data_IF_673781393955
#
_entry.id   IF_673781393955
#
_cell.length_a   1.000
_cell.length_b   1.000
_cell.length_c   1.000
_cell.angle_alpha   90.00
_cell.angle_beta   90.00
_cell.angle_gamma   90.00
#
_symmetry.space_group_name_H-M   'P 1'
#
loop_
_entity.id
_entity.type
_entity.pdbx_description
1 polymer ?
#
# COMPACT_ATOMS: atom_id res chain seq x y z
N UNK A 1 30.27 -19.33 -10.72
CA UNK A 1 30.55 -17.69 -11.83
C UNK A 1 31.88 -17.64 -12.48
N UNK A 2 31.32 -18.01 -13.70
CA UNK A 2 31.76 -18.24 -14.93
C UNK A 2 31.94 -16.52 -14.77
N UNK A 3 31.90 -15.59 -14.53
CA UNK A 3 31.76 -14.43 -14.96
C UNK A 3 30.76 -13.36 -15.85
N UNK A 4 29.72 -14.23 -15.69
CA UNK A 4 28.49 -14.20 -16.74
C UNK A 4 27.89 -12.96 -16.82
N UNK A 5 28.11 -12.53 -15.34
CA UNK A 5 27.55 -11.26 -15.16
C UNK A 5 28.20 -9.59 -14.72
N UNK A 6 28.82 -9.81 -15.61
CA UNK A 6 30.13 -8.40 -15.13
C UNK A 6 29.37 -7.44 -15.55
N UNK A 7 29.45 -6.41 -15.56
CA UNK A 7 28.57 -5.32 -15.60
C UNK A 7 26.78 -5.25 -15.39
N UNK A 8 26.64 -6.00 -14.85
CA UNK A 8 24.81 -6.37 -14.71
C UNK A 8 24.71 -5.37 -13.45
N UNK A 9 23.44 -4.95 -12.81
CA UNK A 9 23.05 -4.32 -11.63
C UNK A 9 22.51 -5.49 -11.28
N UNK A 10 22.66 -5.45 -9.90
CA UNK A 10 21.88 -6.10 -8.75
C UNK A 10 21.08 -5.34 -8.10
N UNK A 11 19.88 -6.35 -7.61
CA UNK A 11 19.41 -5.41 -6.06
C UNK A 11 19.25 -6.67 -4.89
N UNK A 12 19.04 -5.93 -3.60
CA UNK A 12 18.74 -6.78 -2.74
C UNK A 12 17.18 -6.97 -2.45
N UNK A 13 16.25 -7.62 -2.94
CA UNK A 13 15.14 -7.50 -2.76
C UNK A 13 14.09 -8.84 -2.58
N UNK A 14 13.20 -8.79 -2.62
CA UNK A 14 12.13 -10.48 -2.83
C UNK A 14 12.60 -10.80 -3.95
N UNK A 15 13.19 -12.68 -3.93
CA UNK A 15 13.50 -12.67 -4.78
C UNK A 15 12.41 -13.00 -5.95
N UNK A 16 11.24 -13.04 -5.96
CA UNK A 16 10.39 -13.07 -7.01
C UNK A 16 9.63 -14.18 -7.05
N UNK A 17 8.48 -14.83 -8.02
CA UNK A 17 7.70 -15.53 -7.90
C UNK A 17 8.61 -16.84 -8.50
N UNK A 18 9.40 -16.62 -9.11
CA UNK A 18 10.32 -17.75 -10.17
C UNK A 18 10.72 -18.51 -8.84
N UNK A 19 10.73 -18.14 -7.95
CA UNK A 19 11.10 -18.97 -6.22
C UNK A 19 9.79 -19.46 -5.87
N UNK A 20 8.80 -19.62 -6.19
CA UNK A 20 7.74 -19.86 -5.42
C UNK A 20 6.75 -20.65 -6.79
N UNK A 21 6.78 -21.91 -6.13
CA UNK A 21 6.02 -23.08 -6.68
C UNK A 21 4.67 -23.33 -6.22
N UNK A 22 4.45 -24.04 -4.91
CA UNK A 22 3.14 -23.44 -4.36
C UNK A 22 3.49 -22.52 -3.01
N UNK A 23 2.25 -21.45 -3.62
CA UNK A 23 2.16 -19.84 -2.98
C UNK A 23 1.54 -20.55 -1.04
N UNK A 24 1.31 -21.54 -0.90
CA UNK A 24 0.84 -22.29 0.23
C UNK A 24 1.79 -22.96 1.54
N UNK A 25 2.83 -22.90 0.68
CA UNK A 25 3.90 -23.30 1.33
C UNK A 25 5.36 -22.72 1.63
N UNK A 26 5.80 -22.08 0.28
CA UNK A 26 7.03 -21.17 -0.16
C UNK A 26 7.02 -19.89 0.59
N UNK A 27 7.89 -19.23 0.55
CA UNK A 27 8.09 -17.95 0.89
C UNK A 27 9.44 -17.50 -0.12
N UNK A 28 9.61 -16.84 -0.92
CA UNK A 28 10.38 -16.33 -1.52
C UNK A 28 11.26 -16.29 -1.22
N UNK A 29 11.54 -15.41 -0.02
CA UNK A 29 12.35 -14.49 0.81
C UNK A 29 13.45 -13.20 -0.12
N UNK A 30 14.37 -12.90 1.00
CA UNK A 30 15.42 -11.50 0.35
C UNK A 30 16.47 -11.99 -0.15
N UNK A 31 16.89 -11.63 -1.62
CA UNK A 31 18.51 -11.98 -1.92
C UNK A 31 18.87 -10.56 -2.46
N UNK A 32 20.26 -11.11 -3.34
CA UNK A 32 20.49 -10.03 -4.14
C UNK A 32 19.98 -10.90 -5.56
N UNK A 33 19.15 -10.43 -6.21
CA UNK A 33 18.87 -10.73 -7.77
C UNK A 33 19.72 -10.01 -8.68
N UNK A 34 20.06 -10.39 -10.20
CA UNK A 34 19.86 -9.53 -10.86
C UNK A 34 18.22 -8.34 -11.37
N UNK A 35 19.42 -7.23 -11.63
CA UNK A 35 18.21 -6.32 -11.76
C UNK A 35 16.98 -6.25 -12.88
N UNK A 36 17.55 -7.34 -13.87
CA UNK A 36 16.55 -8.08 -14.77
C UNK A 36 15.30 -9.03 -14.29
N UNK A 37 15.68 -9.40 -13.40
CA UNK A 37 14.99 -10.05 -12.99
C UNK A 37 14.12 -9.87 -11.88
N UNK A 38 13.75 -8.68 -11.25
CA UNK A 38 12.99 -8.07 -10.45
C UNK A 38 11.54 -7.89 -10.68
N UNK A 39 10.93 -8.20 -9.84
CA UNK A 39 9.18 -8.11 -9.64
C UNK A 39 8.74 -7.22 -8.57
N UNK A 40 8.06 -6.25 -8.73
CA UNK A 40 7.20 -5.92 -7.75
C UNK A 40 6.72 -6.78 -6.66
N UNK A 41 6.53 -6.60 -5.58
CA UNK A 41 6.11 -7.29 -4.75
C UNK A 41 4.32 -7.19 -4.64
N UNK A 42 4.26 -8.35 -5.68
CA UNK A 42 2.63 -8.83 -5.51
C UNK A 42 2.36 -9.58 -6.58
N UNK A 43 0.89 -10.25 -6.26
CA UNK A 43 0.23 -11.38 -7.09
C UNK A 43 0.84 -11.13 -8.73
N UNK A 44 1.59 -12.20 -9.51
CA UNK A 44 2.20 -12.25 -10.97
C UNK A 44 0.93 -11.46 -11.89
N UNK A 45 -0.06 -12.14 -11.73
CA UNK A 45 -1.41 -11.63 -12.52
C UNK A 45 -2.09 -10.48 -12.19
N UNK A 46 -1.49 -9.75 -10.64
CA UNK A 46 -1.59 -8.20 -10.39
C UNK A 46 -0.60 -7.59 -11.07
N UNK A 47 -0.69 -7.30 -12.00
CA UNK A 47 0.24 -6.21 -12.87
C UNK A 47 0.61 -4.71 -12.36
N UNK A 48 1.55 -4.31 -12.78
CA UNK A 48 1.25 -2.75 -12.79
C UNK A 48 0.42 -2.44 -13.18
N UNK A 49 -0.32 -1.75 -12.72
CA UNK A 49 -2.06 -0.91 -13.22
C UNK A 49 -1.32 -0.04 -14.68
N UNK A 50 -2.22 -0.69 -15.67
CA UNK A 50 -2.29 0.01 -16.94
C UNK A 50 -2.83 1.79 -17.10
N UNK A 51 -1.99 2.41 -16.42
CA UNK A 51 -2.06 4.09 -16.19
C UNK A 51 -0.72 4.56 -15.51
N UNK A 52 -0.65 5.83 -15.81
CA UNK A 52 0.81 6.35 -15.28
C UNK A 52 0.95 6.43 -13.85
N UNK A 53 1.78 6.27 -13.34
CA UNK A 53 2.11 6.15 -12.15
C UNK A 53 2.11 7.68 -11.29
N UNK A 54 2.67 8.65 -11.81
CA UNK A 54 2.16 9.86 -11.00
C UNK A 54 0.75 10.21 -11.47
N UNK A 55 0.30 11.04 -10.45
CA UNK A 55 0.23 10.87 -9.01
C UNK A 55 0.01 9.56 -8.51
N UNK A 56 0.07 8.92 -7.10
CA UNK A 56 -0.64 7.71 -6.73
C UNK A 56 -2.00 8.01 -6.41
N UNK A 57 -2.90 7.35 -6.88
CA UNK A 57 -4.81 7.43 -6.82
C UNK A 57 -4.99 6.61 -5.45
N UNK A 58 -4.29 5.56 -4.85
CA UNK A 58 -4.06 5.30 -3.51
C UNK A 58 -4.05 6.37 -2.28
N UNK A 59 -2.83 6.90 -2.84
CA UNK A 59 -2.25 8.12 -1.33
C UNK A 59 -3.50 9.11 -2.04
N UNK A 60 -3.96 9.31 -2.89
CA UNK A 60 -5.10 10.49 -3.01
C UNK A 60 -6.03 10.33 -2.15
N UNK A 61 -7.02 9.21 -2.70
CA UNK A 61 -8.34 8.93 -1.79
C UNK A 61 -8.51 8.49 -0.66
N UNK A 62 -6.85 7.43 -0.58
CA UNK A 62 -7.04 7.29 1.09
C UNK A 62 -7.19 8.84 2.00
N UNK A 63 -6.31 9.67 1.48
CA UNK A 63 -6.23 11.25 1.95
C UNK A 63 -7.40 11.54 2.21
N UNK A 64 -7.88 11.82 0.82
CA UNK A 64 -9.21 12.40 0.75
C UNK A 64 -10.38 11.37 1.87
N UNK A 65 -10.44 10.50 1.46
CA UNK A 65 -11.25 9.78 3.05
C UNK A 65 -10.95 9.97 4.29
N UNK A 66 -9.89 10.15 4.62
CA UNK A 66 -9.32 10.44 6.06
C UNK A 66 -9.55 11.87 6.41
N UNK A 67 -9.79 13.00 5.53
CA UNK A 67 -10.24 14.41 6.04
C UNK A 67 -11.67 14.01 5.89
N UNK A 68 -12.53 13.63 5.21
CA UNK A 68 -13.72 13.36 4.86
C UNK A 68 -14.55 13.04 6.20
N UNK A 69 -13.82 11.51 6.62
CA UNK A 69 -14.18 11.04 8.33
C UNK A 69 -13.34 12.00 8.99
N UNK A 70 -12.67 12.48 9.29
CA UNK A 70 -12.22 13.39 9.95
C UNK A 70 -13.39 14.54 10.59
N UNK A 71 -13.76 15.31 9.27
CA UNK A 71 -15.10 16.29 9.38
C UNK A 71 -16.01 15.80 9.77
N UNK A 72 -16.55 14.05 8.96
CA UNK A 72 -17.49 13.96 9.63
C UNK A 72 -17.80 13.00 11.16
N UNK A 73 -16.92 12.65 12.06
CA UNK A 73 -17.08 12.14 12.88
C UNK A 73 -16.94 13.82 13.85
N UNK A 74 -16.21 14.26 13.70
CA UNK A 74 -15.62 15.95 14.17
C UNK A 74 -14.44 15.24 15.40
N UNK A 75 -13.65 14.51 14.86
CA UNK A 75 -12.88 13.90 15.75
C UNK A 75 -11.87 13.31 14.45
N UNK A 76 -10.02 13.48 14.86
CA UNK A 76 -9.30 12.73 13.55
C UNK A 76 -9.03 11.41 14.11
N UNK A 77 -9.80 10.43 15.08
CA UNK A 77 -9.57 9.20 15.74
C UNK A 77 -10.49 8.53 15.06
N UNK A 78 -10.51 6.93 14.96
CA UNK A 78 -11.54 6.52 15.06
C UNK A 78 -12.45 6.20 16.31
N UNK A 79 -13.87 5.62 15.83
CA UNK A 79 -14.59 5.40 17.16
C UNK A 79 -13.78 4.72 18.16
N UNK A 80 -13.86 5.08 18.79
CA UNK A 80 -13.33 3.87 20.23
C UNK A 80 -11.73 4.58 20.48
N UNK A 81 -11.30 5.31 19.91
CA UNK A 81 -9.85 6.12 19.77
C UNK A 81 -8.96 4.92 18.69
N UNK A 82 -8.58 3.84 18.30
CA UNK A 82 -7.86 2.54 17.60
C UNK A 82 -9.06 2.16 16.65
N UNK A 83 -8.74 1.68 15.72
CA UNK A 83 -9.21 1.01 14.97
C UNK A 83 -8.30 -0.04 14.96
N UNK A 84 -8.49 -1.65 14.52
CA UNK A 84 -7.60 -2.95 13.90
C UNK A 84 -8.31 -3.64 13.08
N UNK A 85 -7.30 -4.39 12.87
CA UNK A 85 -7.47 -5.22 11.51
C UNK A 85 -6.63 -7.12 12.14
N UNK A 86 -7.35 -7.96 12.11
CA UNK A 86 -7.19 -9.22 12.88
C UNK A 86 -6.52 -9.98 11.49
N UNK A 87 -5.09 -10.12 11.88
CA UNK A 87 -4.22 -11.25 10.80
C UNK A 87 -4.24 -12.31 11.00
N UNK A 88 -4.51 -13.67 10.46
CA UNK A 88 -3.91 -14.58 11.13
C UNK A 88 -2.50 -15.23 10.41
N UNK A 89 -2.17 -16.12 10.78
CA UNK A 89 -1.10 -16.70 10.48
C UNK A 89 -1.45 -17.51 8.94
N UNK A 90 -0.07 -17.04 8.23
CA UNK A 90 -0.86 -18.09 6.76
C UNK A 90 -2.19 -17.97 6.09
N UNK A 91 -2.87 -16.98 6.13
CA UNK A 91 -4.64 -17.35 5.90
C UNK A 91 -4.32 -15.72 4.94
N UNK A 92 -3.45 -14.95 5.03
CA UNK A 92 -3.37 -13.35 4.47
C UNK A 92 -2.89 -13.18 3.11
N UNK A 93 -1.68 -13.89 2.67
CA UNK A 93 -0.96 -14.21 1.67
C UNK A 93 -1.20 -14.83 0.55
N UNK A 94 -1.10 -14.67 -0.62
CA UNK A 94 -1.48 -15.52 -1.47
C UNK A 94 -0.94 -15.78 -2.92
N UNK A 95 0.75 -15.26 -2.63
CA UNK A 95 1.69 -15.66 -3.48
C UNK A 95 2.61 -16.03 -3.23
N UNK A 96 2.56 -16.28 -1.70
CA UNK A 96 3.38 -16.88 -0.80
C UNK A 96 3.11 -17.18 0.04
N UNK A 97 3.82 -18.24 1.49
CA UNK A 97 3.17 -18.34 2.43
C UNK A 97 3.31 -17.06 3.48
N UNK A 98 2.25 -16.79 4.56
CA UNK A 98 2.51 -16.11 5.44
C UNK A 98 1.31 -15.20 5.41
N UNK A 99 1.44 -14.01 6.75
CA UNK A 99 2.28 -14.14 7.30
C UNK A 99 2.68 -15.24 8.61
N UNK A 100 4.15 -15.05 8.86
CA UNK A 100 3.66 -16.33 9.67
C UNK A 100 3.92 -16.64 11.36
N UNK A 101 2.93 -15.58 11.54
CA UNK A 101 2.23 -15.34 12.95
C UNK A 101 0.92 -14.43 13.08
N UNK A 102 -0.03 -15.20 14.30
CA UNK A 102 -0.78 -13.82 14.16
C UNK A 102 -0.31 -12.68 14.26
N UNK A 103 -1.27 -11.26 13.75
CA UNK A 103 -0.91 -10.15 14.03
C UNK A 103 -1.97 -9.36 14.44
N UNK A 104 -2.50 -8.10 14.73
CA UNK A 104 -3.53 -7.11 14.54
C UNK A 104 -2.69 -5.51 13.92
N UNK A 105 -2.73 -5.29 12.95
CA UNK A 105 -2.55 -4.05 12.54
C UNK A 105 -3.64 -2.97 13.42
N UNK A 106 -3.57 -1.51 13.12
CA UNK A 106 -4.15 -0.73 14.27
C UNK A 106 -3.61 0.60 13.62
N UNK A 107 -5.06 1.37 14.06
CA UNK A 107 -4.26 2.65 13.34
C UNK A 107 -5.39 3.72 14.66
N UNK A 108 -4.87 4.84 14.84
CA UNK A 108 -5.69 5.69 15.93
C UNK A 108 -6.51 6.50 15.26
N UNK A 109 -5.77 7.02 14.11
CA UNK A 109 -6.45 7.84 13.16
C UNK A 109 -6.50 7.72 11.95
N UNK A 110 -7.73 7.89 11.08
CA UNK A 110 -8.13 8.01 10.10
C UNK A 110 -6.92 8.25 8.94
N UNK A 111 -5.87 9.27 9.55
CA UNK A 111 -4.66 10.06 8.91
C UNK A 111 -3.67 8.68 8.58
N UNK A 112 -3.50 8.22 9.59
CA UNK A 112 -2.54 6.62 10.00
C UNK A 112 -2.92 5.45 9.32
N UNK A 113 -4.45 5.44 8.87
CA UNK A 113 -4.73 4.03 8.24
C UNK A 113 -4.54 4.55 6.78
N UNK A 114 -5.01 5.72 6.01
CA UNK A 114 -4.30 6.31 4.65
C UNK A 114 -2.58 6.57 4.37
N UNK A 115 -1.84 7.07 5.70
CA UNK A 115 -0.83 6.76 5.50
C UNK A 115 -0.23 5.22 5.18
N UNK A 116 -0.49 4.64 5.63
CA UNK A 116 0.00 2.89 5.91
C UNK A 116 -0.88 2.59 4.29
N UNK A 117 -2.21 3.12 4.37
CA UNK A 117 -2.96 2.60 2.24
C UNK A 117 -1.62 3.46 1.20
N UNK A 118 -0.61 4.22 2.02
CA UNK A 118 0.08 4.69 0.88
C UNK A 118 1.41 4.19 0.88
N UNK A 119 2.00 4.17 1.89
CA UNK A 119 3.16 3.30 2.11
C UNK A 119 2.69 1.79 1.20
N UNK A 120 1.91 1.51 1.71
CA UNK A 120 1.83 -0.06 0.73
C UNK A 120 1.97 0.01 -0.93
N UNK A 121 2.00 0.90 -1.51
CA UNK A 121 2.38 1.26 -2.55
C UNK A 121 3.53 0.91 -2.91
N UNK A 122 4.56 1.90 -1.95
CA UNK A 122 5.87 1.92 -1.93
C UNK A 122 6.45 -0.01 -2.17
N UNK A 123 5.94 -0.11 -1.07
CA UNK A 123 6.41 -1.58 -0.62
C UNK A 123 6.10 -2.79 -1.37
N UNK A 124 4.82 -2.73 -2.00
CA UNK A 124 4.60 -3.24 -3.28
C UNK A 124 5.63 -3.04 -4.57
N UNK A 125 5.99 -2.23 -4.47
CA UNK A 125 6.86 -1.89 -5.95
C UNK A 125 6.30 -1.27 -7.07
N UNK A 126 4.97 -0.48 -6.39
CA UNK A 126 4.49 0.49 -7.65
C UNK A 126 4.58 1.46 -7.99
N UNK A 127 4.97 1.93 -6.68
CA UNK A 127 4.92 3.65 -6.84
C UNK A 127 6.48 4.03 -6.11
N UNK A 128 7.28 4.79 -6.87
CA UNK A 128 8.85 5.36 -6.28
C UNK A 128 7.84 6.64 -4.87
N UNK A 129 8.62 6.63 -4.30
CA UNK A 129 7.81 8.20 -3.29
C UNK A 129 7.56 9.79 -3.29
N UNK A 130 8.48 10.01 -4.51
CA UNK A 130 7.67 10.72 -5.38
C UNK A 130 5.90 10.73 -5.74
N UNK A 131 5.55 9.74 -6.27
CA UNK A 131 4.39 9.66 -6.86
C UNK A 131 3.05 9.55 -5.47
N UNK A 132 4.00 9.54 -4.03
CA UNK A 132 3.30 9.79 -3.02
C UNK A 132 2.84 10.89 -2.49
N UNK A 133 3.65 11.19 -1.90
CA UNK A 133 3.85 12.52 -1.37
C UNK A 133 2.48 13.64 -2.23
N UNK A 134 3.14 14.15 -3.02
CA UNK A 134 1.88 15.35 -4.25
C UNK A 134 0.53 14.34 -4.09
N UNK A 135 0.17 13.35 -4.07
CA UNK A 135 -0.87 12.56 -4.33
C UNK A 135 -1.61 12.56 -2.55
N UNK A 136 -0.79 12.96 -1.68
CA UNK A 136 -1.80 13.04 -0.18
C UNK A 136 -1.74 14.46 -0.37
N UNK A 137 -1.22 15.86 -0.75
CA UNK A 137 -1.22 16.60 -0.78
C UNK A 137 -2.71 17.02 -1.19
N UNK A 138 -2.79 16.60 -2.49
CA UNK A 138 -3.98 16.70 -3.61
C UNK A 138 -5.47 16.00 -2.55
N UNK A 139 -4.85 14.66 -1.78
CA UNK A 139 -6.08 14.28 -1.43
C UNK A 139 -6.71 15.36 0.12
N UNK A 140 -6.04 15.68 0.75
CA UNK A 140 -6.53 17.07 1.51
C UNK A 140 -7.19 17.46 0.89
N UNK A 141 -6.92 18.30 -0.03
CA UNK A 141 -7.47 19.73 -0.85
C UNK A 141 -9.06 19.04 -1.30
N UNK A 142 -9.07 17.69 -1.60
CA UNK A 142 -9.67 17.28 -2.43
C UNK A 142 -11.31 16.58 -1.02
N UNK A 143 -10.34 16.33 -0.16
CA UNK A 143 -11.45 15.54 0.88
C UNK A 143 -11.95 16.94 1.85
N UNK A 144 -11.55 18.03 1.94
CA UNK A 144 -12.21 19.69 2.73
C UNK A 144 -13.38 20.07 1.73
N UNK A 145 -12.68 19.94 0.42
CA UNK A 145 -13.78 20.98 -0.49
C UNK A 145 -14.79 19.95 -0.83
N UNK A 146 -14.62 18.66 -0.81
CA UNK A 146 -15.97 17.65 -0.78
C UNK A 146 -16.88 17.83 0.42
N UNK A 147 -16.21 17.18 1.52
CA UNK A 147 -17.23 17.74 2.38
C UNK A 147 -18.03 19.09 2.97
N UNK A 148 -17.07 19.79 2.39
CA UNK A 148 -17.87 21.12 2.24
C UNK A 148 -18.79 21.66 0.85
N UNK A 149 -18.71 20.68 0.12
CA UNK A 149 -19.50 20.87 -0.75
C UNK A 149 -20.64 19.96 -0.37
N UNK A 150 -20.80 18.82 -0.06
CA UNK A 150 -21.51 18.11 0.74
C UNK A 150 -22.40 18.87 1.54
N UNK A 151 -22.07 19.30 3.03
CA UNK A 151 -22.99 20.10 3.64
C UNK A 151 -23.91 21.48 3.35
N UNK A 152 -23.26 22.30 1.57
CA UNK A 152 -24.26 22.56 1.34
C UNK A 152 -25.56 22.11 0.87
N UNK A 153 -25.20 20.86 0.06
CA UNK A 153 -26.51 20.46 -0.25
C UNK A 153 -27.04 19.77 1.34
N UNK A 154 -26.52 19.25 2.07
CA UNK A 154 -27.01 18.29 3.07
C UNK A 154 -27.08 18.71 4.62
N UNK A 155 -26.60 20.29 4.82
CA UNK A 155 -26.69 20.63 5.92
C UNK A 155 -27.34 21.37 6.20
N UNK A 156 -28.64 21.39 5.61
CA UNK A 156 -30.19 22.76 5.71
C UNK A 156 -31.01 21.52 6.39
N UNK A 157 -30.57 20.71 7.29
CA UNK A 157 -31.61 20.08 7.92
C UNK A 157 -31.91 20.73 9.70
#
# INVERSE_FOLDING_TARGET
DDEEHIGKIKFLSWKGPTFITDPSIDEAGVDWILAENWWPYQRPTFVTPPFAGYISGHSTYSRAAAEVMTALTGDAYFPGGMSGFEVKANEFLVFEEGPSVDMTLQWATYRDASDQCSLSRIWGGIHPPADDIPGRLIGITIGKNTFNLAKQYFGHQ
#
